data_IF_782939231941
#
_entry.id   IF_782939231941
#
_cell.length_a   1.000
_cell.length_b   1.000
_cell.length_c   1.000
_cell.angle_alpha   90.00
_cell.angle_beta   90.00
_cell.angle_gamma   90.00
#
_symmetry.space_group_name_H-M   'P 1'
#
loop_
_entity.id
_entity.type
_entity.pdbx_description
1 polymer ?
#
# COMPACT_ATOMS: atom_id res chain seq x y z
N UNK A 1 13.14 9.66 -17.52
CA UNK A 1 13.12 9.51 -15.46
C UNK A 1 11.51 9.52 -15.57
N UNK A 2 10.76 8.24 -14.49
CA UNK A 2 9.75 8.17 -14.43
C UNK A 2 9.21 9.62 -13.60
N UNK A 3 7.79 9.53 -13.89
CA UNK A 3 6.99 10.52 -12.97
C UNK A 3 6.53 9.78 -11.56
N UNK A 4 7.17 11.11 -10.75
CA UNK A 4 7.04 10.38 -8.85
C UNK A 4 5.77 10.11 -8.86
N UNK A 5 5.01 9.41 -9.52
CA UNK A 5 3.24 8.59 -9.36
C UNK A 5 2.93 7.43 -9.85
N UNK A 6 1.56 7.00 -8.75
CA UNK A 6 0.83 6.20 -8.93
C UNK A 6 -0.33 6.21 -8.89
N UNK A 7 -0.80 5.70 -10.33
CA UNK A 7 -1.70 6.38 -10.99
C UNK A 7 -2.75 5.29 -11.04
N UNK A 8 -4.30 5.40 -10.06
CA UNK A 8 -5.35 4.43 -10.44
C UNK A 8 -6.74 4.82 -11.09
N UNK A 9 -6.15 6.00 -12.05
CA UNK A 9 -7.12 6.38 -13.13
C UNK A 9 -7.76 6.16 -13.78
N UNK A 10 -7.79 4.85 -13.83
CA UNK A 10 -8.20 3.49 -15.30
C UNK A 10 -10.06 3.63 -15.18
N UNK A 11 -10.64 3.95 -16.11
CA UNK A 11 -12.08 4.59 -15.53
C UNK A 11 -12.96 2.62 -15.66
N UNK A 12 -12.05 1.83 -16.41
CA UNK A 12 -12.92 0.64 -16.16
C UNK A 12 -12.19 -0.47 -16.50
N UNK A 13 -12.50 -1.76 -17.53
CA UNK A 13 -12.13 -3.09 -17.39
C UNK A 13 -10.90 -3.48 -18.56
N UNK A 14 -10.46 -2.37 -19.17
CA UNK A 14 -9.82 -2.53 -20.13
C UNK A 14 -9.47 -0.62 -20.39
N UNK A 15 -8.35 -0.35 -20.97
CA UNK A 15 -7.82 0.87 -21.20
C UNK A 15 -8.35 1.58 -22.60
N UNK A 16 -8.53 2.73 -22.59
CA UNK A 16 -9.08 3.90 -23.38
C UNK A 16 -7.92 4.23 -24.63
N UNK A 17 -8.47 4.69 -25.53
CA UNK A 17 -6.88 5.23 -26.47
C UNK A 17 -6.42 6.53 -25.59
N UNK A 18 -7.13 7.38 -25.30
CA UNK A 18 -7.16 8.50 -24.47
C UNK A 18 -5.95 8.55 -22.91
N UNK A 19 -6.73 6.79 -22.28
CA UNK A 19 -5.92 6.93 -21.06
C UNK A 19 -4.96 6.25 -21.48
N UNK A 20 -4.24 5.56 -22.35
CA UNK A 20 -3.09 4.66 -22.94
C UNK A 20 -2.03 5.92 -23.37
N UNK A 21 -2.38 7.20 -24.24
CA UNK A 21 -1.86 8.34 -24.57
C UNK A 21 -1.42 8.90 -23.14
N UNK A 22 -2.34 9.36 -22.39
CA UNK A 22 -1.95 9.82 -21.04
C UNK A 22 -1.44 9.74 -20.50
N UNK A 23 -1.09 7.85 -20.40
CA UNK A 23 -0.32 7.14 -19.42
C UNK A 23 1.33 7.27 -19.66
N UNK A 24 1.51 7.17 -21.51
CA UNK A 24 2.64 7.05 -21.93
C UNK A 24 3.14 8.55 -21.85
N UNK A 25 2.59 9.44 -21.77
CA UNK A 25 3.33 10.95 -21.80
C UNK A 25 3.42 10.96 -20.14
N UNK A 26 2.56 10.70 -19.27
CA UNK A 26 3.05 10.73 -17.74
C UNK A 26 4.33 9.93 -17.39
N UNK A 27 4.56 8.67 -17.76
CA UNK A 27 5.27 7.59 -17.26
C UNK A 27 4.94 7.58 -15.87
N UNK A 28 4.33 7.16 -15.37
CA UNK A 28 4.36 7.19 -14.09
C UNK A 28 4.93 5.84 -13.52
N UNK A 29 5.44 5.99 -12.14
CA UNK A 29 5.84 4.84 -11.47
C UNK A 29 5.44 3.59 -11.42
N UNK A 30 4.01 3.47 -11.45
CA UNK A 30 3.14 2.55 -11.61
C UNK A 30 1.72 3.07 -11.68
N UNK A 31 1.24 1.68 -11.40
CA UNK A 31 -0.62 1.47 -10.92
C UNK A 31 -1.16 0.90 -9.94
N UNK A 32 -2.18 1.89 -9.18
CA UNK A 32 -3.03 0.76 -8.86
C UNK A 32 -4.47 0.24 -8.70
N UNK A 33 -4.54 -0.69 -9.06
CA UNK A 33 -6.14 -0.72 -9.45
C UNK A 33 -7.57 -1.38 -8.74
N UNK A 34 -8.55 -1.47 -8.89
CA UNK A 34 -9.78 -1.44 -7.66
C UNK A 34 -10.30 -2.35 -8.05
N UNK A 35 -12.02 -2.44 -7.32
CA UNK A 35 -12.98 -3.19 -8.18
C UNK A 35 -13.75 -2.69 -9.31
N UNK A 36 -13.83 -1.88 -10.30
CA UNK A 36 -13.90 -1.32 -11.38
C UNK A 36 -13.21 -1.51 -12.31
N UNK A 37 -11.79 -2.27 -11.95
CA UNK A 37 -10.99 -2.80 -12.77
C UNK A 37 -11.26 -4.26 -13.11
N UNK A 38 -11.80 -4.69 -12.49
CA UNK A 38 -11.64 -6.21 -11.77
C UNK A 38 -13.03 -7.13 -12.24
N UNK A 39 -13.12 -7.71 -13.17
CA UNK A 39 -14.08 -8.87 -13.69
C UNK A 39 -13.87 -10.13 -13.54
N UNK A 40 -12.53 -10.66 -14.73
CA UNK A 40 -12.58 -12.17 -14.59
C UNK A 40 -11.11 -11.96 -15.21
N UNK A 41 -10.45 -13.39 -14.62
CA UNK A 41 -8.64 -13.52 -14.68
C UNK A 41 -8.18 -13.06 -15.75
N UNK A 42 -8.85 -13.12 -17.72
CA UNK A 42 -8.79 -12.75 -18.86
C UNK A 42 -8.26 -11.78 -18.86
N UNK A 43 -9.68 -10.84 -18.51
CA UNK A 43 -9.95 -8.96 -18.46
C UNK A 43 -8.40 -8.78 -17.60
N UNK A 44 -8.21 -8.99 -16.59
CA UNK A 44 -7.29 -8.50 -15.58
C UNK A 44 -6.15 -8.79 -16.40
N UNK A 45 -5.40 -9.63 -16.39
CA UNK A 45 -3.88 -10.54 -17.54
C UNK A 45 -3.83 -9.06 -18.50
N UNK A 46 -5.32 -8.80 -19.33
CA UNK A 46 -4.90 -8.09 -20.43
C UNK A 46 -4.81 -6.67 -19.99
N UNK A 47 -5.57 -5.95 -19.02
CA UNK A 47 -5.09 -4.75 -18.57
C UNK A 47 -3.87 -4.28 -18.19
N UNK A 48 -3.15 -5.23 -16.81
CA UNK A 48 -2.25 -5.39 -16.54
C UNK A 48 -0.96 -5.20 -17.69
N UNK A 49 -1.39 -6.40 -18.47
CA UNK A 49 -0.46 -5.86 -20.13
C UNK A 49 -0.37 -4.59 -20.83
N UNK A 50 -1.78 -4.36 -21.40
CA UNK A 50 -1.92 -2.89 -21.57
C UNK A 50 -1.49 -2.17 -20.65
N UNK A 51 -1.55 -1.20 -19.56
CA UNK A 51 -0.76 -0.96 -18.49
C UNK A 51 0.87 -0.73 -18.80
N UNK A 52 1.28 -1.86 -18.94
CA UNK A 52 3.12 -2.34 -18.93
C UNK A 52 3.02 -1.90 -20.48
N UNK A 53 2.40 -2.10 -21.85
CA UNK A 53 2.51 -1.56 -22.97
C UNK A 53 2.63 -0.12 -23.26
N UNK A 54 0.95 0.79 -22.71
CA UNK A 54 1.29 2.03 -22.43
C UNK A 54 2.68 3.23 -21.91
N UNK A 55 3.15 2.25 -21.28
CA UNK A 55 4.81 2.88 -20.35
C UNK A 55 5.46 2.12 -20.57
N UNK A 56 5.64 1.50 -21.69
CA UNK A 56 6.79 0.69 -22.49
C UNK A 56 7.90 -0.08 -21.92
N UNK A 57 7.30 -0.50 -20.61
CA UNK A 57 8.35 -1.28 -19.59
C UNK A 57 7.50 -1.99 -18.42
N UNK A 58 8.19 -2.81 -17.71
CA UNK A 58 7.58 -3.65 -16.62
C UNK A 58 7.44 -2.90 -15.45
N UNK A 59 6.80 -2.44 -15.50
CA UNK A 59 6.08 -1.33 -14.65
C UNK A 59 5.45 -1.53 -13.29
N UNK A 60 5.14 -1.36 -12.07
CA UNK A 60 4.75 -1.92 -10.78
C UNK A 60 3.41 -1.76 -10.92
N UNK A 61 2.39 -2.86 -10.72
CA UNK A 61 1.04 -2.67 -10.73
C UNK A 61 0.57 -3.52 -9.04
N UNK A 62 0.02 -3.08 -8.34
CA UNK A 62 -0.44 -2.73 -6.73
C UNK A 62 -1.66 -2.74 -6.83
N UNK A 63 -2.61 -3.18 -5.74
CA UNK A 63 -4.14 -3.36 -5.54
C UNK A 63 -4.03 -3.55 -4.05
N UNK A 64 -5.15 -3.04 -3.66
CA UNK A 64 -5.35 -3.27 -2.19
C UNK A 64 -6.17 -4.58 -1.95
N UNK A 65 -5.52 -6.01 -1.80
CA UNK A 65 -6.02 -7.19 -1.43
C UNK A 65 -5.50 -7.59 -0.11
N UNK A 66 -6.23 -7.10 0.78
CA UNK A 66 -5.56 -7.10 2.46
C UNK A 66 -6.14 -8.36 2.61
N UNK A 67 -7.98 -8.30 2.27
CA UNK A 67 -8.92 -9.48 3.13
C UNK A 67 -10.16 -8.94 3.50
N UNK A 68 -10.77 -9.64 3.75
CA UNK A 68 -12.25 -8.99 4.58
C UNK A 68 -12.78 -8.14 3.81
N UNK A 69 -13.12 -7.09 4.07
CA UNK A 69 -14.40 -5.84 3.21
C UNK A 69 -12.94 -4.89 1.84
N UNK A 70 -11.70 -5.05 2.82
CA UNK A 70 -10.53 -4.67 1.84
C UNK A 70 -10.34 -5.55 1.01
N UNK A 71 -10.32 -5.90 -0.12
CA UNK A 71 -10.18 -6.77 -1.12
C UNK A 71 -11.27 -6.52 -2.59
N UNK A 72 -10.49 -6.33 -3.96
CA UNK A 72 -10.83 -5.69 -4.89
C UNK A 72 -11.39 -7.64 -5.91
N UNK A 73 -10.38 -8.38 -5.92
CA UNK A 73 -10.82 -9.62 -6.55
C UNK A 73 -11.54 -10.45 -5.79
N UNK A 74 -12.39 -11.05 -5.64
CA UNK A 74 -13.81 -11.95 -4.81
C UNK A 74 -13.74 -12.56 -5.92
N UNK A 75 -14.30 -14.21 -5.12
CA UNK A 75 -15.19 -15.14 -5.56
C UNK A 75 -16.35 -14.34 -7.04
N UNK A 76 -16.99 -15.37 -7.77
CA UNK A 76 -16.30 -16.45 -7.85
C UNK A 76 -14.56 -17.15 -8.91
N UNK A 77 -14.22 -15.92 -9.04
CA UNK A 77 -12.77 -16.46 -10.05
C UNK A 77 -11.81 -16.23 -8.53
N UNK A 78 -11.56 -15.78 -7.72
CA UNK A 78 -11.04 -15.96 -6.38
C UNK A 78 -11.59 -15.94 -4.98
N UNK A 79 -10.59 -16.07 -4.33
CA UNK A 79 -10.93 -16.48 -2.80
C UNK A 79 -11.59 -15.24 -2.08
N UNK A 80 -12.51 -15.54 -1.32
CA UNK A 80 -13.13 -14.53 -0.71
C UNK A 80 -11.96 -14.69 0.87
N UNK A 81 -11.46 -13.91 0.86
CA UNK A 81 -10.08 -14.34 1.62
C UNK A 81 -11.18 -13.29 3.50
N UNK A 82 -10.65 -14.11 4.39
CA UNK A 82 -11.11 -13.52 5.64
C UNK A 82 -10.53 -12.46 6.26
N UNK A 83 -11.15 -11.25 7.31
CA UNK A 83 -10.51 -10.32 7.64
C UNK A 83 -9.23 -10.76 8.08
N UNK A 84 -8.13 -9.63 7.90
CA UNK A 84 -6.25 -9.69 8.90
C UNK A 84 -6.58 -10.60 10.44
N UNK A 85 -7.41 -9.43 10.69
CA UNK A 85 -7.79 -9.98 12.67
C UNK A 85 -8.42 -11.02 12.37
N UNK A 86 -8.94 -11.41 11.66
CA UNK A 86 -9.65 -12.86 12.26
C UNK A 86 -8.18 -14.02 11.47
N UNK A 87 -7.64 -13.93 10.50
CA UNK A 87 -6.49 -14.58 10.16
C UNK A 87 -5.40 -14.37 11.46
N UNK A 88 -5.10 -13.33 11.71
CA UNK A 88 -3.89 -13.13 12.87
C UNK A 88 -4.05 -14.05 13.85
N UNK A 89 -5.34 -14.76 14.29
CA UNK A 89 -5.76 -15.93 15.69
C UNK A 89 -4.76 -17.16 15.28
N UNK A 90 -4.85 -17.67 13.78
CA UNK A 90 -4.16 -18.58 13.31
C UNK A 90 -2.50 -18.72 13.04
N UNK A 91 -1.73 -17.83 13.33
CA UNK A 91 -0.51 -17.66 14.08
C UNK A 91 -0.02 -17.12 12.87
N UNK A 92 1.97 -17.24 12.82
CA UNK A 92 2.10 -16.17 12.04
C UNK A 92 2.53 -17.44 10.84
N UNK A 93 2.44 -18.41 10.60
CA UNK A 93 2.48 -19.09 9.74
C UNK A 93 1.63 -19.67 8.67
N UNK A 94 0.35 -19.77 9.48
CA UNK A 94 -1.32 -19.71 8.83
C UNK A 94 -1.30 -17.52 7.70
N UNK A 95 -0.31 -17.11 8.67
CA UNK A 95 -0.73 -15.95 8.06
C UNK A 95 0.74 -15.43 6.60
N UNK A 96 1.46 -16.30 6.96
CA UNK A 96 2.37 -16.55 5.78
C UNK A 96 1.94 -17.20 4.13
N UNK A 97 1.15 -18.10 5.09
CA UNK A 97 0.16 -18.71 3.61
C UNK A 97 -1.09 -18.07 3.55
N UNK A 98 -1.37 -17.42 4.12
CA UNK A 98 -2.56 -16.26 3.51
C UNK A 98 -2.43 -15.54 2.49
N UNK A 99 -1.00 -14.72 2.69
CA UNK A 99 -0.80 -13.84 1.99
C UNK A 99 0.41 -14.18 1.09
N UNK A 100 0.85 -15.56 1.00
CA UNK A 100 1.51 -16.25 -0.01
C UNK A 100 0.53 -16.73 -1.20
N UNK A 101 -0.44 -17.27 -0.57
CA UNK A 101 -1.84 -17.59 -1.35
C UNK A 101 -2.54 -16.25 -2.27
N UNK A 102 -2.94 -14.95 -1.78
CA UNK A 102 -2.94 -13.93 -2.05
C UNK A 102 -2.11 -13.73 -3.09
N UNK A 103 -1.21 -13.27 -3.16
CA UNK A 103 0.28 -13.28 -3.84
C UNK A 103 0.03 -13.54 -5.06
N UNK A 104 0.16 -15.14 -4.51
CA UNK A 104 -0.16 -16.51 -6.19
C UNK A 104 -1.28 -15.65 -6.84
N UNK A 105 -2.75 -15.37 -6.29
CA UNK A 105 -3.53 -14.62 -6.88
C UNK A 105 -3.32 -13.95 -7.73
N UNK A 106 -2.35 -12.53 -7.17
CA UNK A 106 -2.12 -11.64 -7.72
C UNK A 106 -1.31 -11.76 -8.76
N UNK A 107 -0.37 -12.58 -8.68
CA UNK A 107 0.74 -12.85 -9.92
C UNK A 107 0.53 -13.46 -10.86
N UNK A 108 -0.88 -14.38 -11.28
CA UNK A 108 -1.51 -14.73 -12.17
C UNK A 108 -1.99 -13.97 -13.09
N UNK A 109 -2.32 -12.85 -12.79
CA UNK A 109 -3.10 -11.84 -13.36
C UNK A 109 -2.07 -10.22 -13.71
N UNK A 110 -0.93 -10.43 -13.26
CA UNK A 110 -0.16 -9.75 -13.70
C UNK A 110 0.41 -8.40 -12.66
N UNK A 111 -0.45 -8.98 -11.48
CA UNK A 111 -0.56 -7.77 -10.47
C UNK A 111 0.81 -8.13 -9.41
N UNK A 112 1.96 -7.34 -9.06
CA UNK A 112 3.14 -7.61 -8.57
C UNK A 112 3.42 -6.68 -7.28
N UNK A 113 2.56 -5.76 -7.09
CA UNK A 113 2.39 -5.47 -5.72
C UNK A 113 0.76 -5.18 -4.66
N UNK A 114 1.50 -5.10 -3.40
CA UNK A 114 -0.07 -5.48 -2.78
C UNK A 114 0.11 -4.28 -1.65
N UNK A 115 -0.75 -3.39 -1.23
CA UNK A 115 -0.64 -2.49 0.13
C UNK A 115 -1.35 -3.14 0.82
N UNK A 116 -0.18 -4.23 1.36
CA UNK A 116 -0.43 -5.12 3.00
C UNK A 116 0.70 -5.29 3.00
N UNK A 117 1.14 -5.48 4.31
CA UNK A 117 0.32 -5.62 5.62
C UNK A 117 0.17 -4.21 6.49
N UNK A 118 -1.19 -4.59 6.88
CA UNK A 118 -1.31 -3.31 7.86
C UNK A 118 -0.44 -3.48 8.94
N UNK A 119 0.49 -2.40 9.51
CA UNK A 119 0.98 -2.77 10.53
C UNK A 119 0.37 -1.34 12.20
N UNK A 120 -0.59 -0.44 11.62
CA UNK A 120 -1.16 -0.23 12.54
C UNK A 120 -1.48 -1.08 13.68
N UNK A 121 -1.34 -0.35 15.28
CA UNK A 121 -1.37 -1.30 16.12
C UNK A 121 -2.96 -0.80 16.58
N UNK A 122 -4.30 -2.29 16.46
CA UNK A 122 -5.37 -1.55 16.92
C UNK A 122 -5.41 -1.02 19.12
N UNK A 123 -6.53 -0.09 19.09
CA UNK A 123 -6.31 0.31 19.83
C UNK A 123 -7.73 -0.13 20.70
N UNK A 124 -8.12 0.35 22.16
CA UNK A 124 -9.99 0.01 22.23
C UNK A 124 -10.57 1.47 21.35
N UNK A 125 -10.02 2.38 21.66
CA UNK A 125 -10.50 3.49 20.76
C UNK A 125 -10.91 3.48 18.93
N UNK A 126 -9.87 2.71 18.70
CA UNK A 126 -10.09 2.52 16.84
C UNK A 126 -11.23 2.31 16.01
N UNK A 127 -11.02 3.29 15.30
CA UNK A 127 -12.60 3.26 14.24
C UNK A 127 -12.58 2.29 14.09
N UNK A 128 -13.96 1.26 13.44
CA UNK A 128 -13.91 0.56 13.33
C UNK A 128 -13.90 -0.08 11.60
N UNK A 129 -13.52 1.00 10.94
CA UNK A 129 -13.23 0.99 9.50
C UNK A 129 -11.40 0.52 8.96
N UNK A 130 -11.07 0.84 10.71
CA UNK A 130 -9.72 0.28 10.64
C UNK A 130 -9.24 -0.82 11.13
N UNK A 131 -10.47 -1.11 12.93
CA UNK A 131 -9.62 -2.38 13.47
C UNK A 131 -9.87 -3.41 12.88
N UNK A 132 -11.04 -4.19 11.86
CA UNK A 132 -10.54 -5.60 11.13
C UNK A 132 -9.49 -5.56 10.32
N UNK A 133 -8.71 -4.69 10.13
CA UNK A 133 -7.90 -4.55 9.09
C UNK A 133 -6.11 -4.85 9.54
N UNK A 134 -6.45 -4.28 11.25
CA UNK A 134 -4.99 -4.61 12.13
C UNK A 134 -4.88 -5.92 12.11
N UNK A 135 -3.59 -6.03 12.55
CA UNK A 135 -3.06 -7.73 13.03
C UNK A 135 -2.78 -7.67 14.51
N UNK A 136 -3.45 -7.21 15.10
CA UNK A 136 -3.54 -7.03 16.65
C UNK A 136 -3.44 -5.95 17.78
N UNK A 137 -3.44 -6.22 18.74
CA UNK A 137 -3.22 -4.78 19.65
C UNK A 137 -1.94 -4.67 20.56
N UNK A 138 -0.95 -5.80 20.34
CA UNK A 138 0.50 -5.79 20.86
C UNK A 138 0.91 -5.83 19.71
N UNK A 139 2.37 -4.74 19.72
CA UNK A 139 3.11 -3.93 18.46
C UNK A 139 3.72 -5.29 18.39
N UNK A 140 4.74 -5.84 19.16
CA UNK A 140 5.32 -6.85 19.15
C UNK A 140 4.90 -8.12 18.10
N UNK A 141 3.71 -8.50 18.65
CA UNK A 141 3.11 -9.28 17.68
C UNK A 141 2.00 -9.04 16.82
N UNK A 142 2.00 -7.91 16.40
CA UNK A 142 2.08 -6.99 15.08
C UNK A 142 3.24 -7.02 14.18
N UNK A 143 4.42 -6.86 14.51
CA UNK A 143 5.30 -6.89 14.21
C UNK A 143 5.66 -8.64 13.39
N UNK A 144 5.68 -9.53 14.48
CA UNK A 144 5.80 -10.60 13.85
C UNK A 144 4.80 -11.16 12.48
N UNK A 145 3.52 -10.79 12.84
CA UNK A 145 2.53 -11.46 12.14
C UNK A 145 3.22 -10.33 10.59
N UNK A 146 2.90 -9.57 10.98
CA UNK A 146 3.24 -8.18 9.85
C UNK A 146 4.80 -8.88 8.81
N UNK A 147 5.50 -9.26 9.55
CA UNK A 147 6.70 -10.34 8.86
C UNK A 147 6.41 -10.93 8.40
N UNK A 148 5.81 -12.04 8.69
CA UNK A 148 4.82 -13.38 8.44
C UNK A 148 4.23 -12.90 6.80
N UNK A 149 3.58 -11.80 7.07
CA UNK A 149 2.30 -12.09 6.14
C UNK A 149 3.50 -10.97 4.74
N UNK A 150 4.45 -10.12 5.17
CA UNK A 150 5.88 -9.66 3.73
C UNK A 150 6.19 -10.44 3.45
N UNK A 151 6.82 -11.41 4.15
CA UNK A 151 7.15 -12.61 3.10
C UNK A 151 6.81 -13.73 3.02
N UNK A 152 5.35 -13.61 2.85
CA UNK A 152 4.99 -14.55 2.23
C UNK A 152 4.35 -14.07 0.75
N UNK A 153 3.83 -13.04 0.75
CA UNK A 153 3.88 -11.97 -0.41
C UNK A 153 5.10 -11.63 -0.92
N UNK A 154 6.49 -11.72 -0.79
CA UNK A 154 7.65 -11.53 -1.27
C UNK A 154 7.92 -13.21 -1.81
N UNK A 155 8.03 -13.78 -1.13
CA UNK A 155 7.75 -15.32 -1.82
C UNK A 155 6.71 -15.76 -3.17
N UNK A 156 6.21 -15.44 -3.02
CA UNK A 156 5.25 -15.36 -4.09
C UNK A 156 5.74 -14.07 -5.46
N UNK A 157 6.28 -12.97 -4.89
CA UNK A 157 6.86 -12.23 -6.29
C UNK A 157 6.17 -11.47 -5.96
N UNK A 158 5.55 -10.65 -5.17
CA UNK A 158 4.51 -9.47 -4.98
C UNK A 158 5.47 -8.72 -3.55
N UNK A 159 5.63 -7.34 -4.09
CA UNK A 159 6.01 -6.25 -3.51
C UNK A 159 4.89 -5.59 -2.46
N UNK A 160 5.39 -6.29 -1.34
CA UNK A 160 4.72 -5.97 0.21
C UNK A 160 4.90 -4.28 -0.03
N UNK A 161 3.53 -3.46 0.65
CA UNK A 161 3.32 -1.68 0.81
C UNK A 161 3.19 -2.14 2.22
N UNK A 162 3.79 -1.98 3.18
CA UNK A 162 3.83 -1.78 4.80
C UNK A 162 2.69 -0.38 5.52
N UNK A 163 1.86 -0.60 5.69
CA UNK A 163 1.18 0.76 6.16
C UNK A 163 0.21 1.16 7.18
N UNK A 164 0.05 2.11 7.74
CA UNK A 164 -0.05 3.63 7.34
C UNK A 164 1.34 4.34 8.42
N UNK A 165 2.34 4.32 7.66
CA UNK A 165 3.65 5.30 8.72
C UNK A 165 2.61 6.43 9.06
N UNK A 166 3.26 6.51 9.90
CA UNK A 166 4.15 6.01 11.55
C UNK A 166 3.21 5.04 12.36
N UNK A 167 1.93 5.19 12.45
CA UNK A 167 1.16 4.10 12.73
C UNK A 167 -0.24 5.19 12.80
N UNK A 168 -1.65 4.28 11.98
CA UNK A 168 -2.79 5.21 12.36
C UNK A 168 -3.76 4.44 13.12
N UNK A 169 -3.25 3.69 14.11
CA UNK A 169 -3.95 2.50 14.84
C UNK A 169 -5.06 3.55 15.95
N UNK A 170 -4.70 4.13 16.32
CA UNK A 170 -5.28 5.00 17.06
C UNK A 170 -6.02 6.36 16.97
N UNK A 171 -6.48 6.35 15.68
CA UNK A 171 -6.83 6.97 14.72
C UNK A 171 -8.90 6.81 15.13
N UNK A 172 -9.40 7.67 16.00
CA UNK A 172 -10.98 7.69 15.91
C UNK A 172 -12.16 8.38 14.80
N UNK A 173 -10.91 8.79 13.65
CA UNK A 173 -11.78 9.45 12.53
C UNK A 173 -11.19 8.32 11.50
N UNK A 174 -12.25 8.29 10.48
CA UNK A 174 -11.60 7.86 9.13
C UNK A 174 -11.04 8.87 8.12
N UNK A 175 -10.06 8.60 7.75
CA UNK A 175 -9.27 9.36 7.20
C UNK A 175 -9.47 10.15 5.26
N UNK A 176 -10.68 9.19 5.19
CA UNK A 176 -11.63 9.31 4.04
C UNK A 176 -12.43 10.62 4.41
N UNK A 177 -12.90 11.06 5.30
CA UNK A 177 -13.80 12.16 6.36
C UNK A 177 -13.34 13.48 6.92
N UNK A 178 -11.59 13.30 6.92
CA UNK A 178 -11.06 13.97 7.62
C UNK A 178 -10.28 13.93 7.98
N UNK A 179 -9.47 14.57 8.81
CA UNK A 179 -7.97 14.59 9.08
C UNK A 179 -7.78 14.01 10.49
N UNK A 180 -7.59 12.95 10.95
CA UNK A 180 -7.39 12.30 12.19
C UNK A 180 -6.65 13.06 12.74
N UNK A 181 -6.56 13.44 14.09
CA UNK A 181 -5.84 13.96 15.32
C UNK A 181 -5.66 13.06 16.06
N UNK A 182 -4.44 12.92 16.66
CA UNK A 182 -3.91 11.83 17.76
C UNK A 182 -3.34 12.20 18.56
N UNK A 183 -4.28 12.61 20.27
CA UNK A 183 -3.20 13.16 21.18
C UNK A 183 -2.64 12.23 21.82
N UNK A 184 -1.64 11.58 21.51
CA UNK A 184 -1.22 10.83 22.02
C UNK A 184 0.47 11.45 22.08
N UNK A 185 1.54 11.07 23.46
CA UNK A 185 2.45 11.53 23.96
C UNK A 185 3.50 11.06 22.70
N UNK A 186 4.61 11.45 22.60
CA UNK A 186 5.75 10.92 21.40
C UNK A 186 6.10 9.44 22.35
N UNK A 187 6.48 9.62 23.75
CA UNK A 187 6.83 8.18 23.79
C UNK A 187 5.77 7.31 24.07
N UNK A 188 4.59 7.00 23.56
CA UNK A 188 3.27 6.32 23.45
C UNK A 188 3.61 6.30 22.24
N UNK A 189 3.62 6.93 21.57
CA UNK A 189 3.68 7.00 20.04
C UNK A 189 5.09 6.03 19.48
N UNK A 190 6.09 6.16 20.50
CA UNK A 190 7.47 5.49 20.14
C UNK A 190 7.19 4.42 20.42
N UNK A 191 6.77 4.10 21.39
CA UNK A 191 6.45 2.75 22.09
C UNK A 191 5.68 1.83 21.33
N UNK A 192 4.86 2.01 21.26
CA UNK A 192 3.65 1.14 20.70
C UNK A 192 3.20 1.68 18.97
N UNK A 193 2.58 2.81 18.40
CA UNK A 193 2.53 2.93 16.85
C UNK A 193 3.57 2.82 16.06
N UNK A 194 5.01 3.42 16.31
CA UNK A 194 5.95 3.13 15.45
C UNK A 194 6.67 2.01 15.62
N UNK A 195 6.39 1.65 17.00
CA UNK A 195 7.88 0.12 16.96
C UNK A 195 7.48 -1.22 16.03
N UNK A 196 5.84 -1.28 15.51
CA UNK A 196 5.82 -2.48 14.07
C UNK A 196 6.74 -2.02 13.04
N UNK A 197 7.16 -0.77 12.52
CA UNK A 197 7.32 -0.37 11.42
C UNK A 197 9.22 -0.14 11.46
N UNK A 198 9.55 -0.10 12.98
CA UNK A 198 10.81 0.12 12.94
C UNK A 198 11.09 -1.09 13.11
N UNK A 199 10.41 -2.13 13.18
CA UNK A 199 11.00 -3.66 13.38
C UNK A 199 11.16 -4.41 12.06
N UNK A 200 10.37 -3.65 10.99
CA UNK A 200 9.77 -3.84 9.86
C UNK A 200 9.98 -3.15 8.88
N UNK A 201 11.60 -2.17 9.39
CA UNK A 201 12.13 -1.00 8.22
C UNK A 201 12.90 -1.44 7.15
N UNK A 202 13.49 -2.72 6.79
CA UNK A 202 13.85 -3.00 5.70
C UNK A 202 12.98 -3.81 4.45
N UNK A 203 11.51 -3.64 5.04
CA UNK A 203 10.80 -4.24 3.50
C UNK A 203 11.13 -2.77 2.33
N UNK A 204 10.73 -3.10 1.38
CA UNK A 204 10.62 -2.50 0.01
C UNK A 204 10.05 -1.44 -0.22
N UNK A 205 8.54 -1.29 0.60
CA UNK A 205 7.98 0.00 0.17
C UNK A 205 7.02 -0.12 1.15
N UNK A 206 6.34 1.32 1.56
CA UNK A 206 6.02 1.63 3.00
C UNK A 206 4.97 2.63 2.12
N UNK A 207 3.85 3.00 3.10
CA UNK A 207 2.56 4.20 2.84
C UNK A 207 2.63 5.09 3.97
N UNK A 208 2.01 6.35 3.86
CA UNK A 208 2.43 6.92 4.95
C UNK A 208 1.24 7.14 4.85
N UNK A 209 0.61 7.55 6.66
CA UNK A 209 -1.03 7.87 6.99
C UNK A 209 -1.10 9.40 6.92
N UNK A 210 -2.49 9.50 6.34
CA UNK A 210 -3.00 11.16 6.75
C UNK A 210 -3.45 11.41 8.19
N UNK A 211 -2.23 11.24 8.96
CA UNK A 211 -2.49 11.36 10.47
C UNK A 211 -2.15 12.73 11.06
N UNK A 212 -2.20 13.66 12.05
CA UNK A 212 -1.83 14.37 13.16
C UNK A 212 -1.96 14.05 13.93
N UNK A 213 -0.36 14.09 14.74
CA UNK A 213 0.54 14.03 16.12
C UNK A 213 0.36 15.42 16.37
N UNK A 214 -0.31 16.05 17.43
CA UNK A 214 0.11 17.59 18.03
C UNK A 214 1.42 17.39 18.73
N UNK A 215 2.24 16.57 19.56
CA UNK A 215 3.37 16.20 19.97
C UNK A 215 4.04 16.36 19.24
N UNK A 216 3.99 15.80 17.90
CA UNK A 216 5.21 15.94 16.74
C UNK A 216 5.32 17.08 15.88
N UNK A 217 3.98 17.34 15.19
CA UNK A 217 3.71 18.41 14.65
C UNK A 217 2.32 18.64 13.80
N UNK A 218 1.98 19.84 13.61
CA UNK A 218 0.86 20.96 13.13
C UNK A 218 0.62 20.18 12.16
N UNK A 219 1.04 19.76 11.60
CA UNK A 219 0.52 19.45 10.04
C UNK A 219 0.01 17.67 9.82
N UNK A 220 -0.34 17.28 8.47
CA UNK A 220 -0.51 16.12 8.57
C UNK A 220 0.80 15.09 8.09
N UNK A 221 1.02 14.10 8.29
CA UNK A 221 2.10 13.34 8.66
C UNK A 221 2.78 13.09 6.93
N UNK A 222 1.65 12.91 6.05
CA UNK A 222 2.08 12.23 4.78
C UNK A 222 2.72 14.00 4.22
N UNK A 223 2.38 15.36 4.76
CA UNK A 223 3.15 16.49 3.86
C UNK A 223 4.03 17.36 4.92
N UNK A 224 4.11 16.62 6.06
CA UNK A 224 5.20 17.00 7.10
C UNK A 224 6.63 16.43 6.94
N UNK A 225 7.48 17.81 6.60
CA UNK A 225 9.22 17.38 6.53
C UNK A 225 10.00 16.50 7.64
N UNK A 226 8.82 17.10 9.13
CA UNK A 226 8.91 16.49 10.43
C UNK A 226 8.99 15.38 10.58
N UNK A 227 7.94 14.67 10.19
CA UNK A 227 6.81 13.63 10.16
C UNK A 227 7.98 12.58 9.25
N UNK A 228 7.91 13.00 7.39
CA UNK A 228 8.83 11.87 6.88
C UNK A 228 10.45 11.98 7.54
N UNK A 229 10.82 12.79 8.04
CA UNK A 229 12.19 12.73 8.55
C UNK A 229 12.25 12.05 9.76
N UNK A 230 11.65 11.81 10.38
CA UNK A 230 10.99 10.87 11.28
C UNK A 230 11.12 9.56 11.09
N UNK A 231 10.19 9.12 9.83
CA UNK A 231 10.06 7.95 9.48
C UNK A 231 11.45 7.29 9.14
N UNK A 232 12.15 8.25 8.02
CA UNK A 232 13.46 8.09 7.66
C UNK A 232 14.64 7.42 8.66
N UNK A 233 14.80 8.55 9.92
CA UNK A 233 15.44 8.48 10.94
C UNK A 233 15.55 7.81 12.16
N UNK A 234 14.36 7.73 12.49
CA UNK A 234 13.96 7.05 13.93
C UNK A 234 13.41 6.19 13.90
N UNK A 235 12.52 5.59 12.76
CA UNK A 235 11.83 4.31 12.23
C UNK A 235 13.16 3.39 11.56
N UNK A 236 13.77 4.59 10.84
CA UNK A 236 15.10 4.09 10.24
C UNK A 236 14.39 3.60 8.73
N UNK A 237 13.31 3.30 8.23
CA UNK A 237 12.78 2.94 6.92
C UNK A 237 13.03 3.32 5.65
N UNK A 238 14.07 3.32 5.27
CA UNK A 238 14.98 3.53 4.20
C UNK A 238 14.44 2.91 2.40
N UNK A 239 13.18 2.48 2.06
CA UNK A 239 12.04 1.68 1.47
C UNK A 239 11.50 2.68 0.41
N UNK A 240 11.19 2.18 -0.49
CA UNK A 240 10.31 3.26 -1.06
C UNK A 240 8.72 4.20 -0.25
N UNK A 241 9.32 4.97 -0.24
CA UNK A 241 7.75 5.68 0.51
C UNK A 241 6.41 6.08 -0.62
N UNK A 242 5.50 5.53 -0.61
CA UNK A 242 4.64 6.46 -1.18
C UNK A 242 3.94 7.39 -0.45
N UNK A 243 3.05 8.28 -0.17
CA UNK A 243 1.85 8.75 -0.13
C UNK A 243 0.35 7.85 0.16
N UNK A 244 -0.59 7.80 1.51
CA UNK A 244 -1.89 7.12 0.84
C UNK A 244 -2.58 8.36 -0.17
N UNK A 245 -3.91 7.44 -0.48
CA UNK A 245 -4.65 8.69 -1.52
C UNK A 245 -4.74 10.09 -1.38
N UNK A 246 -4.09 10.87 -2.22
CA UNK A 246 -4.27 12.27 -1.85
C UNK A 246 -5.51 12.58 -2.43
N UNK A 247 -6.10 11.89 -3.17
CA UNK A 247 -7.93 12.50 -3.18
C UNK A 247 -8.49 12.43 -1.78
N UNK A 248 -8.11 12.11 -0.69
CA UNK A 248 -8.70 11.85 0.53
C UNK A 248 -8.88 13.11 0.97
N UNK A 249 -10.13 13.39 1.99
CA UNK A 249 -10.56 14.95 2.45
C UNK A 249 -9.46 14.93 4.19
N UNK A 250 -9.06 14.42 4.16
CA UNK A 250 -7.83 14.35 5.37
C UNK A 250 -6.85 15.56 5.06
N UNK A 251 -6.53 15.33 3.48
CA UNK A 251 -5.70 16.93 3.16
C UNK A 251 -6.38 18.02 2.68
N UNK A 252 -6.06 19.30 2.83
CA UNK A 252 -5.92 20.17 2.53
C UNK A 252 -5.78 20.92 1.14
N UNK A 253 -6.59 21.69 0.15
CA UNK A 253 -5.87 22.18 -0.71
C UNK A 253 -6.29 21.44 -2.52
N UNK A 254 -6.30 21.25 -3.33
CA UNK A 254 -6.27 20.92 -4.39
C UNK A 254 -5.29 19.51 -4.43
N UNK A 255 -5.49 18.45 -5.24
CA UNK A 255 -4.69 17.68 -5.32
C UNK A 255 -3.00 17.55 -5.75
N UNK A 256 -3.21 18.58 -6.95
CA UNK A 256 -2.06 18.84 -6.94
C UNK A 256 -0.88 19.62 -6.15
N UNK A 257 -1.65 20.77 -5.17
CA UNK A 257 -0.92 21.28 -3.97
C UNK A 257 -0.37 20.27 -3.07
N UNK A 258 -1.36 19.13 -2.99
CA UNK A 258 -1.48 17.60 -1.95
C UNK A 258 -0.19 17.24 -2.41
N UNK A 259 0.49 17.09 -3.78
CA UNK A 259 1.33 16.15 -4.74
C UNK A 259 2.42 16.88 -4.06
N UNK A 260 2.42 17.45 -4.24
CA UNK A 260 4.01 18.90 -4.23
C UNK A 260 4.28 18.91 -2.94
N UNK A 261 3.58 18.95 -1.64
CA UNK A 261 3.81 19.58 -0.32
C UNK A 261 3.90 18.05 -0.09
N UNK A 262 3.55 16.47 -0.51
CA UNK A 262 3.62 15.68 0.15
C UNK A 262 5.13 15.07 -0.77
N UNK A 263 6.00 15.22 -1.78
CA UNK A 263 7.10 15.54 -2.76
C UNK A 263 7.92 16.17 -1.86
N UNK A 264 7.53 17.76 -1.85
CA UNK A 264 8.71 18.69 -0.69
C UNK A 264 8.98 18.29 0.91
N UNK A 265 7.91 17.28 1.27
CA UNK A 265 8.01 16.67 2.73
C UNK A 265 9.05 15.27 2.86
N UNK A 266 9.43 14.70 1.72
CA UNK A 266 10.32 13.85 1.57
C UNK A 266 9.62 12.48 1.09
N UNK A 267 8.02 12.45 0.77
CA UNK A 267 7.33 11.11 -0.16
C UNK A 267 8.18 10.76 -1.45
N UNK A 268 8.73 9.69 -1.59
CA UNK A 268 9.42 9.35 -3.04
C UNK A 268 8.21 9.34 -4.38
N UNK A 269 6.83 8.77 -3.88
CA UNK A 269 5.74 8.65 -4.68
C UNK A 269 4.22 9.09 -4.27
N UNK A 270 3.89 9.69 -5.15
CA UNK A 270 2.24 9.94 -5.06
C UNK A 270 1.54 9.33 -5.05
N UNK A 271 0.60 8.68 -4.39
CA UNK A 271 -0.42 7.39 -4.72
C UNK A 271 -1.82 8.36 -5.15
N UNK A 272 -2.46 8.62 -6.65
CA UNK A 272 -3.83 8.69 -6.67
C UNK A 272 -4.85 7.93 -7.14
N UNK A 273 -5.66 7.67 -6.44
CA UNK A 273 -6.20 6.35 -6.50
C UNK A 273 -7.75 6.78 -7.58
N UNK A 274 -8.03 7.85 -7.55
CA UNK A 274 -9.39 8.34 -7.91
C UNK A 274 -9.68 9.35 -8.72
N UNK A 275 -9.57 9.22 -10.32
CA UNK A 275 -10.34 10.41 -11.44
C UNK A 275 -10.17 10.31 -12.65
N UNK A 276 -10.28 11.86 -13.61
CA UNK A 276 -10.42 11.37 -14.93
C UNK A 276 -8.76 11.90 -14.99
N UNK A 277 -8.22 11.91 -16.74
CA UNK A 277 -7.34 12.43 -16.62
C UNK A 277 -7.23 14.28 -16.20
N UNK A 278 -8.57 15.05 -16.53
CA UNK A 278 -8.23 15.84 -16.12
C UNK A 278 -8.01 16.58 -14.96
N UNK A 279 -8.32 15.46 -14.16
CA UNK A 279 -7.52 15.33 -12.67
C UNK A 279 -6.65 14.66 -12.45
N UNK A 280 -5.79 14.14 -13.02
CA UNK A 280 -4.45 13.56 -12.91
C UNK A 280 -3.77 13.94 -13.15
N UNK A 281 -3.37 14.96 -14.45
CA UNK A 281 -2.88 15.48 -14.94
C UNK A 281 -1.99 16.96 -14.31
N UNK A 282 -2.66 17.77 -13.67
CA UNK A 282 -2.23 18.49 -12.53
C UNK A 282 -1.29 18.00 -11.47
N UNK A 283 -1.39 16.61 -10.78
CA UNK A 283 -0.94 15.67 -10.11
C UNK A 283 0.49 15.58 -10.09
N UNK A 284 0.10 14.59 -11.73
CA UNK A 284 1.20 14.42 -12.20
C UNK A 284 2.60 15.44 -12.57
N UNK A 285 2.06 16.73 -13.23
CA UNK A 285 3.03 17.80 -13.13
C UNK A 285 3.59 18.52 -11.66
N UNK A 286 2.78 17.94 -10.88
CA UNK A 286 3.13 18.43 -9.78
C UNK A 286 3.81 17.85 -9.06
N UNK A 287 4.12 16.48 -8.63
CA UNK A 287 4.70 15.69 -8.34
C UNK A 287 6.27 15.43 -9.00
N UNK A 288 6.37 15.74 -10.31
CA UNK A 288 7.38 16.14 -11.22
C UNK A 288 8.19 14.44 -11.46
N UNK A 289 9.84 14.70 -11.73
CA UNK A 289 10.04 13.46 -11.66
C UNK A 289 10.54 12.66 -10.77
N UNK A 290 10.77 11.58 -10.66
CA UNK A 290 11.96 11.08 -9.77
C UNK A 290 13.07 11.12 -8.93
N UNK A 291 12.93 11.66 -7.91
CA UNK A 291 14.14 12.16 -7.43
C UNK A 291 15.60 11.02 -7.30
N UNK A 292 16.49 11.63 -7.13
CA UNK A 292 18.09 10.28 -7.17
C UNK A 292 17.43 9.40 -6.82
N UNK A 293 16.87 9.73 -5.00
CA UNK A 293 16.91 8.78 -3.59
C UNK A 293 15.68 7.96 -4.54
N UNK A 294 14.70 8.68 -4.53
CA UNK A 294 13.38 7.89 -5.03
C UNK A 294 13.68 6.59 -5.88
N UNK A 295 14.38 7.00 -7.18
CA UNK A 295 14.76 6.08 -7.72
C UNK A 295 16.25 5.14 -7.56
N UNK A 296 17.15 5.50 -6.73
CA UNK A 296 17.78 4.46 -6.00
C UNK A 296 16.55 3.19 -4.88
N UNK A 297 15.60 3.97 -4.07
CA UNK A 297 14.79 3.03 -3.54
C UNK A 297 13.97 2.38 -4.53
N UNK A 298 13.27 2.64 -5.41
CA UNK A 298 12.60 2.13 -6.45
C UNK A 298 13.40 0.92 -7.16
N UNK A 299 14.41 1.53 -7.30
CA UNK A 299 15.39 0.27 -7.90
C UNK A 299 15.43 -1.13 -7.20
N UNK A 300 15.66 -0.79 -5.75
CA UNK A 300 16.40 -1.07 -4.45
C UNK A 300 15.00 -2.40 -4.40
N UNK A 301 13.35 -1.77 -4.37
CA UNK A 301 12.70 -2.62 -4.61
C UNK A 301 12.00 -3.38 -5.17
N UNK A 302 12.70 -2.93 -6.65
CA UNK A 302 12.23 -3.61 -7.21
C UNK A 302 13.40 -5.37 -8.07
N UNK A 303 14.62 -5.39 -6.89
CA UNK A 303 15.59 -6.11 -6.50
C UNK A 303 14.91 -7.29 -5.76
N UNK A 304 13.48 -6.81 -5.31
CA UNK A 304 12.87 -7.94 -4.07
C UNK A 304 11.51 -8.50 -4.74
N UNK A 305 11.58 -7.75 -6.19
CA UNK A 305 10.72 -8.39 -6.81
C UNK A 305 10.95 -9.87 -7.54
N UNK A 306 11.30 -10.84 -6.51
CA UNK A 306 11.88 -11.98 -7.54
C UNK A 306 10.49 -13.00 -8.26
N UNK A 307 11.15 -13.72 -9.03
CA UNK A 307 10.09 -14.51 -9.58
C UNK A 307 9.69 -15.56 -8.61
N UNK A 308 8.87 -16.10 -8.47
CA UNK A 308 8.81 -17.32 -7.02
C UNK A 308 8.89 -18.65 -8.18
N UNK A 309 9.62 -19.14 -6.88
CA UNK A 309 9.34 -20.29 -6.75
C UNK A 309 8.00 -20.97 -7.24
N UNK A 310 8.28 -22.39 -7.97
CA UNK A 310 6.72 -23.50 -8.43
C UNK A 310 6.56 -23.68 -7.38
N UNK A 311 4.86 -23.46 -7.02
CA UNK A 311 4.56 -24.12 -5.59
C UNK A 311 3.45 -25.29 -6.26
N UNK A 312 3.23 -26.28 -5.58
CA UNK A 312 1.38 -26.77 -5.04
C UNK A 312 0.72 -26.07 -4.72
N UNK A 313 -0.40 -24.80 -5.48
CA UNK A 313 -1.17 -24.40 -4.14
C UNK A 313 -2.13 -24.76 -3.79
N UNK A 314 -2.48 -26.24 -4.17
CA UNK A 314 -3.68 -27.11 -3.83
C UNK A 314 -3.49 -27.41 -2.53
N UNK A 315 -1.81 -28.17 -2.25
CA UNK A 315 -1.42 -28.44 -0.99
C UNK A 315 -1.15 -27.38 0.05
N UNK A 316 -0.61 -25.82 -0.27
CA UNK A 316 -0.43 -24.50 0.16
C UNK A 316 -1.82 -24.37 0.65
N UNK A 317 -3.02 -24.19 0.10
CA UNK A 317 -4.17 -24.27 0.39
C UNK A 317 -5.21 -24.99 1.77
N UNK A 318 -4.65 -26.32 1.60
CA UNK A 318 -5.19 -27.29 2.55
C UNK A 318 -4.24 -27.14 3.40
N UNK A 319 -2.93 -27.29 3.72
CA UNK A 319 -2.58 -26.59 4.81
C UNK A 319 -2.78 -25.48 5.55
N UNK A 320 -3.18 -24.17 4.46
CA UNK A 320 -3.83 -22.81 5.54
C UNK A 320 -5.14 -23.28 6.22
N UNK A 321 -5.88 -24.01 5.18
CA UNK A 321 -7.42 -24.17 6.02
C UNK A 321 -7.51 -25.22 7.19
N UNK A 322 -6.00 -25.79 7.54
CA UNK A 322 -5.71 -26.83 8.64
C UNK A 322 -5.68 -25.89 9.83
N UNK A 323 -4.38 -24.86 9.20
CA UNK A 323 -4.05 -23.82 10.64
C UNK A 323 -5.01 -22.83 10.57
N UNK A 324 -6.05 -22.55 9.75
CA UNK A 324 -7.10 -21.66 10.30
C UNK A 324 -8.48 -22.20 10.55
N UNK A 325 -8.87 -23.22 10.85
CA UNK A 325 -9.51 -23.93 11.58
C UNK A 325 -9.91 -23.64 13.38
#
# INVERSE_FOLDING_TARGET
VQNATILGGVGGLSLTPDEAAFFREADPWGFILFGRNVDAPDQLRRLTAQLREAVGRDCVITIDQEGGRVQRMRAPHWTDWPAPLDQARAGPQAMWLYYHLIGQELRAVGIDSNCAPTLDVAQDGTHPFLRNRCLGTDPDRVAELGRAAADGLLAAGVLPVVKHMPGHGRAQVDSHHGLPVVDATEAELDAVDFAPFRALNDLPMGMTAHIRFPALDDGPATASRRMIGLIRDRIGFDGLLMTDDITMNALSGTQAERAAASIAAGCDLVLHCNGTIDQMAPVVEAAGPMTRDAMRRADAALTRRQTPAQADIAALTDQWRVLSA
#
